data_IF_461617448824
#
_entry.id   IF_461617448824
#
_cell.length_a   1.000
_cell.length_b   1.000
_cell.length_c   1.000
_cell.angle_alpha   90.00
_cell.angle_beta   90.00
_cell.angle_gamma   90.00
#
_symmetry.space_group_name_H-M   'P 1'
#
loop_
_entity.id
_entity.type
_entity.pdbx_description
1 polymer ?
#
# COMPACT_ATOMS: atom_id res chain seq x y z
N UNK A 1 -2.71 -4.95 21.27
CA UNK A 1 -3.57 -5.97 20.20
C UNK A 1 -2.56 -5.84 18.95
N UNK A 2 -2.28 -6.83 18.94
CA UNK A 2 -1.25 -7.22 17.08
C UNK A 2 -2.47 -7.08 16.26
N UNK A 3 -2.02 -6.79 14.69
CA UNK A 3 -2.64 -6.86 13.68
C UNK A 3 -1.79 -7.74 12.51
N UNK A 4 -0.49 -8.42 12.92
CA UNK A 4 0.70 -8.64 12.19
C UNK A 4 1.71 -8.81 12.69
N UNK A 5 3.09 -9.27 11.95
CA UNK A 5 4.13 -9.07 12.41
C UNK A 5 5.24 -8.81 11.20
N UNK A 6 6.77 -9.13 12.01
CA UNK A 6 7.53 -8.87 10.93
C UNK A 6 8.08 -10.45 10.82
N UNK A 7 8.43 -10.63 9.35
CA UNK A 7 8.98 -11.93 8.47
C UNK A 7 9.89 -11.58 8.06
N UNK A 8 11.23 -11.35 9.07
CA UNK A 8 12.42 -10.64 8.56
C UNK A 8 12.75 -11.79 7.23
N UNK A 9 12.64 -13.38 7.40
CA UNK A 9 13.37 -13.70 6.27
C UNK A 9 12.54 -13.53 4.85
N UNK A 10 11.46 -13.00 4.79
CA UNK A 10 10.72 -12.59 3.89
C UNK A 10 10.64 -11.13 2.80
N UNK A 11 10.69 -10.60 3.96
CA UNK A 11 11.72 -9.03 4.41
C UNK A 11 10.00 -8.37 4.15
N UNK A 12 9.21 -8.80 5.16
CA UNK A 12 7.88 -8.16 4.78
C UNK A 12 7.31 -8.12 6.03
N UNK A 13 6.03 -7.36 6.12
CA UNK A 13 5.34 -7.13 7.21
C UNK A 13 3.98 -8.29 7.15
N UNK A 14 3.30 -9.12 7.33
CA UNK A 14 1.95 -9.67 7.28
C UNK A 14 1.28 -9.58 8.42
N UNK A 15 0.21 -8.65 7.40
CA UNK A 15 -1.31 -8.51 8.16
C UNK A 15 -1.70 -10.00 8.50
N UNK A 16 -2.24 -10.27 9.43
CA UNK A 16 -3.01 -11.87 9.94
C UNK A 16 -4.37 -11.18 9.82
N UNK A 17 -5.26 -9.50 10.02
CA UNK A 17 -6.11 -9.48 10.37
C UNK A 17 -6.31 -8.31 9.47
N UNK A 18 -7.96 -7.97 8.72
CA UNK A 18 -7.86 -7.39 7.46
C UNK A 18 -7.98 -5.69 8.51
N UNK A 19 -8.96 -6.14 9.56
CA UNK A 19 -9.73 -4.81 10.51
C UNK A 19 -8.42 -3.89 11.32
N UNK A 20 -7.56 -3.58 10.64
CA UNK A 20 -6.35 -2.56 11.24
C UNK A 20 -6.94 -1.30 11.68
N UNK A 21 -7.16 -0.77 12.94
CA UNK A 21 -7.52 0.79 13.39
C UNK A 21 -7.70 1.47 12.23
N UNK A 22 -6.41 1.44 11.56
CA UNK A 22 -6.23 2.63 10.17
C UNK A 22 -5.71 1.35 8.86
N UNK A 23 -5.87 1.98 7.54
CA UNK A 23 -5.32 1.75 6.29
C UNK A 23 -3.88 1.98 6.53
N UNK A 24 -3.31 0.63 6.43
CA UNK A 24 -1.52 0.56 6.41
C UNK A 24 -1.37 0.08 4.74
N UNK A 25 -0.79 1.12 4.36
CA UNK A 25 0.22 1.36 2.70
C UNK A 25 1.08 0.57 2.84
N UNK A 26 1.17 0.06 1.23
CA UNK A 26 2.45 -0.19 0.66
C UNK A 26 2.58 0.65 -0.10
N UNK A 27 3.58 1.25 -1.10
CA UNK A 27 3.82 1.62 -2.10
C UNK A 27 4.57 0.55 -3.45
N UNK A 28 3.77 0.70 -4.40
CA UNK A 28 4.32 -0.23 -5.69
C UNK A 28 5.18 1.09 -6.76
N UNK A 29 6.49 0.26 -7.38
CA UNK A 29 6.69 1.24 -8.27
C UNK A 29 7.70 1.70 -7.74
N UNK A 30 9.43 1.96 -8.65
CA UNK A 30 10.32 2.24 -8.84
C UNK A 30 10.91 3.15 -9.78
N UNK A 31 9.88 3.45 -10.76
CA UNK A 31 10.45 4.42 -11.79
C UNK A 31 9.04 5.10 -12.04
N UNK A 32 8.55 5.49 -13.51
CA UNK A 32 7.42 6.40 -13.59
C UNK A 32 6.18 6.19 -12.99
N UNK A 33 5.50 4.84 -12.64
CA UNK A 33 4.69 4.82 -12.63
C UNK A 33 4.75 4.32 -10.95
N UNK A 34 4.03 4.82 -9.90
CA UNK A 34 3.44 4.68 -8.55
C UNK A 34 2.06 3.90 -8.55
N UNK A 35 1.84 3.46 -6.93
CA UNK A 35 0.52 2.98 -6.78
C UNK A 35 0.98 2.97 -4.94
N UNK A 36 -0.50 3.52 -4.55
CA UNK A 36 -0.56 3.57 -2.86
C UNK A 36 -1.87 2.27 -3.20
N UNK A 37 -1.47 1.27 -2.28
CA UNK A 37 -1.90 -0.17 -1.70
C UNK A 37 -2.36 -0.20 -0.39
N UNK A 38 -3.36 -0.06 0.14
CA UNK A 38 -4.11 -1.00 1.47
C UNK A 38 -4.04 -1.77 1.57
N UNK A 39 -3.84 -2.26 2.84
CA UNK A 39 -4.01 -4.08 3.47
C UNK A 39 -5.78 -4.35 3.08
N UNK A 40 -6.37 -3.80 2.50
CA UNK A 40 -7.68 -3.77 1.79
C UNK A 40 -7.65 -3.57 0.56
N UNK A 41 -6.68 -3.45 -0.07
CA UNK A 41 -6.56 -3.57 -1.45
C UNK A 41 -7.38 -1.37 -2.22
N UNK A 42 -7.62 -0.62 -1.17
CA UNK A 42 -7.50 0.39 -1.02
C UNK A 42 -6.74 1.48 -1.73
N UNK A 43 -6.91 2.62 -2.49
CA UNK A 43 -5.73 3.69 -2.66
C UNK A 43 -6.03 3.98 -3.93
N UNK A 44 -4.53 4.71 -4.96
CA UNK A 44 -4.75 4.95 -6.07
C UNK A 44 -3.24 4.60 -6.30
N UNK A 45 -3.20 5.13 -8.11
CA UNK A 45 -2.21 4.72 -9.17
C UNK A 45 -1.77 6.46 -10.03
N UNK A 46 -1.04 6.59 -10.15
CA UNK A 46 -0.69 7.78 -11.21
C UNK A 46 1.24 7.67 -11.88
N UNK A 47 1.05 8.72 -12.39
CA UNK A 47 2.59 8.56 -13.74
C UNK A 47 3.14 9.75 -13.38
N UNK A 48 4.07 9.81 -13.20
CA UNK A 48 5.20 10.51 -12.73
C UNK A 48 4.57 11.66 -11.74
N UNK A 49 3.32 12.07 -11.82
CA UNK A 49 2.86 13.50 -11.04
C UNK A 49 1.50 13.02 -10.77
N UNK A 50 1.37 12.89 -8.98
CA UNK A 50 0.38 12.44 -8.10
C UNK A 50 -0.82 13.48 -8.48
N UNK A 51 -1.18 14.47 -8.67
CA UNK A 51 -1.71 15.79 -9.00
C UNK A 51 -2.93 15.36 -10.46
N UNK A 52 -2.08 15.89 -11.56
CA UNK A 52 -2.43 16.08 -12.96
C UNK A 52 -2.06 14.57 -13.83
N UNK A 53 -1.63 13.59 -13.15
CA UNK A 53 -1.76 12.60 -14.27
C UNK A 53 -1.41 11.11 -12.81
N UNK A 54 -2.95 11.20 -12.29
CA UNK A 54 -3.25 10.30 -11.45
C UNK A 54 -4.52 9.01 -12.16
N UNK A 55 -4.37 8.36 -12.22
CA UNK A 55 -5.17 6.93 -13.26
C UNK A 55 -6.48 6.77 -12.16
N UNK A 56 -6.18 6.59 -11.39
CA UNK A 56 -7.38 6.31 -10.23
C UNK A 56 -7.97 6.77 -9.04
N UNK A 57 -9.33 7.18 -8.43
CA UNK A 57 -9.66 7.56 -8.26
C UNK A 57 -9.52 7.12 -6.59
N UNK A 58 -9.64 7.76 -5.64
CA UNK A 58 -9.20 7.64 -3.81
C UNK A 58 -9.70 9.04 -3.47
#
# INVERSE_FOLDING_TARGET
MNYGYFDDSRREYVITRPDTPLPWINYLGTEAYFGLISNTAGGYSFYRDARLRRLTRY
#
